data_IF_264186694525
#
_entry.id   IF_264186694525
#
_cell.length_a   1.000
_cell.length_b   1.000
_cell.length_c   1.000
_cell.angle_alpha   90.00
_cell.angle_beta   90.00
_cell.angle_gamma   90.00
#
_symmetry.space_group_name_H-M   'P 1'
#
loop_
_entity.id
_entity.type
_entity.pdbx_description
1 polymer ?
#
# COMPACT_ATOMS: atom_id res chain seq x y z
N UNK A 1 46.95 -24.66 -43.56
CA UNK A 1 46.56 -23.50 -43.27
C UNK A 1 47.35 -23.04 -42.30
N UNK A 2 48.77 -21.69 -42.51
CA UNK A 2 49.65 -21.94 -41.79
C UNK A 2 48.69 -20.76 -40.45
N UNK A 3 49.73 -20.94 -39.13
CA UNK A 3 49.44 -20.47 -38.17
C UNK A 3 49.19 -19.00 -38.20
N UNK A 4 50.11 -18.19 -39.00
CA UNK A 4 50.02 -16.61 -38.93
C UNK A 4 48.57 -16.64 -39.42
N UNK A 5 48.40 -17.20 -41.01
CA UNK A 5 47.23 -16.21 -41.34
C UNK A 5 45.71 -17.05 -40.82
N UNK A 6 45.84 -18.09 -39.50
CA UNK A 6 44.51 -18.00 -38.83
C UNK A 6 44.90 -16.97 -37.42
N UNK A 7 46.21 -16.38 -37.26
CA UNK A 7 46.02 -15.40 -35.91
C UNK A 7 45.74 -13.68 -37.05
N UNK A 8 46.06 -13.72 -38.17
CA UNK A 8 45.76 -12.70 -38.96
C UNK A 8 43.94 -12.62 -39.04
N UNK A 9 43.55 -13.60 -39.48
CA UNK A 9 41.94 -13.59 -39.66
C UNK A 9 41.50 -13.41 -38.28
N UNK A 10 41.57 -13.89 -37.53
CA UNK A 10 41.44 -13.80 -36.27
C UNK A 10 41.28 -12.46 -35.63
N UNK A 11 42.97 -11.58 -35.62
CA UNK A 11 42.90 -10.13 -35.74
C UNK A 11 41.92 -9.32 -36.37
N UNK A 12 41.43 -9.63 -37.72
CA UNK A 12 40.31 -9.06 -38.10
C UNK A 12 38.96 -9.12 -37.75
N UNK A 13 38.68 -10.67 -37.18
CA UNK A 13 37.25 -11.02 -36.49
C UNK A 13 37.14 -9.85 -35.04
N UNK A 14 38.12 -9.11 -34.34
CA UNK A 14 37.46 -7.98 -33.81
C UNK A 14 37.12 -6.92 -33.76
N UNK A 15 36.17 -6.22 -32.93
CA UNK A 15 35.60 -5.13 -33.25
C UNK A 15 36.84 -3.70 -32.94
N UNK A 16 36.70 -2.91 -34.07
CA UNK A 16 37.17 -1.76 -34.31
C UNK A 16 36.08 -0.94 -33.20
N UNK A 17 37.40 -0.54 -32.34
CA UNK A 17 35.95 0.42 -31.38
C UNK A 17 37.10 1.75 -31.13
N UNK A 18 36.58 2.88 -31.87
CA UNK A 18 36.53 4.20 -31.99
C UNK A 18 36.22 5.45 -31.31
N UNK A 19 36.79 6.34 -29.95
CA UNK A 19 36.23 7.28 -29.62
C UNK A 19 36.37 8.65 -30.19
N UNK A 20 35.19 9.16 -29.98
CA UNK A 20 34.87 10.56 -30.93
C UNK A 20 33.93 11.00 -30.13
N UNK A 21 34.42 12.52 -29.61
CA UNK A 21 33.51 13.23 -28.75
C UNK A 21 33.11 12.42 -27.48
N UNK A 22 33.14 12.05 -27.49
CA UNK A 22 32.92 10.81 -25.98
C UNK A 22 31.71 10.44 -25.83
N UNK A 23 31.22 9.71 -27.22
CA UNK A 23 30.79 8.48 -27.83
C UNK A 23 32.11 7.79 -28.62
N UNK A 24 31.39 5.74 -28.32
CA UNK A 24 32.71 4.91 -28.42
C UNK A 24 31.75 4.39 -30.45
N UNK A 25 32.08 4.18 -30.95
CA UNK A 25 31.65 3.65 -32.44
C UNK A 25 32.65 2.42 -32.86
N UNK A 26 31.90 1.52 -33.06
CA UNK A 26 32.48 -0.02 -33.97
C UNK A 26 32.15 0.08 -35.15
N UNK A 27 32.60 -0.71 -36.06
CA UNK A 27 32.72 -1.18 -37.26
C UNK A 27 31.90 -2.64 -37.23
N UNK A 28 31.32 -3.12 -36.06
CA UNK A 28 30.77 -4.84 -36.29
C UNK A 28 28.86 -4.36 -35.02
N UNK A 29 28.55 -5.04 -35.72
CA UNK A 29 27.48 -5.14 -34.25
C UNK A 29 27.88 -6.48 -33.23
N UNK A 30 27.89 -5.69 -32.25
CA UNK A 30 27.97 -6.30 -30.89
C UNK A 30 26.41 -6.74 -30.03
N UNK A 31 26.31 -7.86 -29.80
CA UNK A 31 25.39 -8.10 -29.29
C UNK A 31 25.76 -8.25 -27.55
N UNK A 32 25.43 -6.90 -26.91
CA UNK A 32 25.24 -7.77 -25.27
C UNK A 32 25.02 -8.77 -24.95
N UNK A 33 25.73 -9.20 -23.81
CA UNK A 33 25.90 -10.65 -23.51
C UNK A 33 24.96 -10.26 -21.74
N UNK A 34 23.74 -10.34 -21.72
CA UNK A 34 23.34 -9.72 -20.36
C UNK A 34 23.61 -10.72 -19.10
N UNK A 35 23.89 -10.08 -18.07
CA UNK A 35 24.47 -10.72 -16.91
C UNK A 35 23.06 -10.91 -16.12
N UNK A 36 23.30 -12.24 -15.59
CA UNK A 36 21.97 -12.80 -14.87
C UNK A 36 21.44 -11.71 -13.45
N UNK A 37 20.26 -11.54 -13.78
CA UNK A 37 19.27 -10.82 -13.01
C UNK A 37 18.89 -11.15 -11.49
N UNK A 38 19.00 -10.57 -10.46
CA UNK A 38 18.88 -11.58 -9.30
C UNK A 38 17.38 -10.91 -9.45
N UNK A 39 16.64 -12.72 -8.89
CA UNK A 39 15.28 -12.69 -8.54
C UNK A 39 14.80 -11.94 -7.50
N UNK A 40 13.76 -11.01 -7.69
CA UNK A 40 12.78 -10.55 -6.90
C UNK A 40 12.40 -11.42 -5.39
N UNK A 41 12.33 -11.10 -4.46
CA UNK A 41 12.13 -11.77 -3.09
C UNK A 41 10.90 -10.76 -3.14
N UNK A 42 9.62 -11.35 -2.99
CA UNK A 42 8.52 -11.09 -2.37
C UNK A 42 8.08 -10.87 -0.82
N UNK A 43 7.86 -10.09 0.22
CA UNK A 43 7.15 -10.33 1.41
C UNK A 43 6.63 -9.44 2.00
N UNK A 44 5.34 -9.98 2.86
CA UNK A 44 4.60 -9.47 3.49
C UNK A 44 4.58 -8.47 4.45
N UNK A 45 5.45 -8.30 5.01
CA UNK A 45 6.01 -7.42 6.21
C UNK A 45 6.98 -6.28 6.25
N UNK A 46 7.20 -5.33 6.88
CA UNK A 46 8.35 -4.14 6.89
C UNK A 46 9.41 -4.51 7.81
N UNK A 47 9.15 -5.81 8.53
CA UNK A 47 10.04 -6.45 9.49
C UNK A 47 11.15 -7.29 8.90
N UNK A 48 10.35 -7.92 7.89
CA UNK A 48 10.83 -9.10 6.85
C UNK A 48 12.16 -7.92 5.68
N UNK A 49 11.18 -7.24 5.09
CA UNK A 49 12.20 -6.60 4.83
C UNK A 49 13.36 -5.95 4.61
N UNK A 50 13.25 -5.33 6.69
CA UNK A 50 14.25 -4.75 7.33
C UNK A 50 15.33 -5.77 7.35
N UNK A 51 14.99 -6.96 7.67
CA UNK A 51 15.80 -8.19 7.76
C UNK A 51 16.58 -8.24 6.32
N UNK A 52 15.90 -8.42 5.50
CA UNK A 52 16.64 -8.34 3.95
C UNK A 52 17.53 -7.79 4.23
N UNK A 53 17.62 -6.11 3.60
CA UNK A 53 18.43 -4.72 3.48
C UNK A 53 19.16 -5.15 4.56
N UNK A 54 19.47 -5.70 6.10
CA UNK A 54 20.42 -5.41 6.96
C UNK A 54 21.40 -6.96 6.12
N UNK A 55 20.51 -7.82 6.38
CA UNK A 55 21.49 -9.25 5.91
C UNK A 55 22.77 -9.16 4.25
N UNK A 56 21.86 -9.11 3.42
CA UNK A 56 22.45 -8.35 2.02
C UNK A 56 22.81 -7.41 1.59
N UNK A 57 22.98 -5.83 2.43
CA UNK A 57 23.03 -4.68 2.07
C UNK A 57 24.30 -4.57 1.24
N UNK A 58 25.87 -5.85 1.13
CA UNK A 58 26.66 -5.38 0.39
C UNK A 58 26.69 -6.67 -0.79
N UNK A 59 25.59 -6.98 -1.40
CA UNK A 59 24.89 -7.72 -2.11
C UNK A 59 25.20 -6.70 -3.57
N UNK A 60 24.75 -5.71 -3.44
CA UNK A 60 23.87 -4.88 -4.47
C UNK A 60 24.65 -3.54 -4.15
N UNK A 61 24.87 -3.02 -5.63
CA UNK A 61 25.29 -1.43 -6.00
C UNK A 61 24.61 -0.43 -5.10
N UNK A 62 25.16 0.12 -4.54
CA UNK A 62 24.60 1.28 -4.09
C UNK A 62 24.84 2.99 -4.92
N UNK A 63 23.76 3.13 -4.26
CA UNK A 63 22.71 3.59 -3.27
C UNK A 63 21.48 2.87 -3.59
N UNK A 64 21.45 2.11 -2.34
CA UNK A 64 19.46 1.34 -2.12
C UNK A 64 18.77 2.54 -1.83
N UNK A 65 17.46 2.50 -2.93
CA UNK A 65 16.38 2.93 -2.79
C UNK A 65 15.27 2.29 -2.25
N UNK A 66 14.78 2.52 -1.02
CA UNK A 66 13.89 2.17 -0.38
C UNK A 66 12.63 3.17 -0.62
N UNK A 67 11.70 2.67 -1.60
CA UNK A 67 10.47 3.18 -2.91
C UNK A 67 9.30 2.63 -2.01
N UNK A 68 8.95 3.61 -1.05
CA UNK A 68 7.29 3.74 -0.69
C UNK A 68 6.23 3.98 -1.90
N UNK A 69 5.42 3.25 -2.74
CA UNK A 69 4.76 3.63 -3.68
C UNK A 69 3.83 4.09 -3.23
N UNK A 70 2.78 3.64 -2.30
CA UNK A 70 1.67 3.08 -1.68
C UNK A 70 1.41 2.54 -0.26
N UNK A 71 0.66 2.87 0.40
CA UNK A 71 0.41 2.63 1.62
C UNK A 71 0.47 0.70 2.29
N UNK A 72 0.30 0.50 1.09
CA UNK A 72 0.53 -1.30 0.92
C UNK A 72 1.57 -2.10 0.28
N UNK A 73 2.77 -1.18 -0.77
CA UNK A 73 3.53 -1.91 -1.36
C UNK A 73 4.70 -0.25 -1.48
N UNK A 74 6.18 -1.37 -1.23
CA UNK A 74 7.74 -1.03 -1.08
C UNK A 74 8.06 -1.45 -2.24
N UNK A 75 8.98 -1.36 -2.57
CA UNK A 75 9.75 -1.39 -3.68
C UNK A 75 11.42 -0.75 -3.59
N UNK A 76 12.06 -1.64 -3.22
CA UNK A 76 13.69 -1.56 -3.26
C UNK A 76 14.46 -1.62 -4.34
N UNK A 77 15.55 -0.87 -4.82
CA UNK A 77 15.83 -0.77 -5.99
C UNK A 77 17.52 -0.09 -5.45
N UNK A 78 18.54 -0.89 -6.35
CA UNK A 78 19.83 -0.87 -6.16
C UNK A 78 20.19 0.76 -7.04
N UNK A 79 21.69 1.05 -6.74
CA UNK A 79 22.07 1.66 -7.51
C UNK A 79 21.97 1.43 -9.10
N UNK A 80 22.44 1.98 -9.92
CA UNK A 80 22.34 2.32 -11.25
C UNK A 80 23.41 1.37 -11.64
N UNK A 81 23.42 0.57 -12.51
CA UNK A 81 24.36 -0.46 -13.02
C UNK A 81 24.98 0.60 -14.32
N UNK A 82 26.60 0.56 -14.48
CA UNK A 82 26.72 1.05 -15.63
C UNK A 82 26.54 0.24 -16.74
N UNK A 83 26.37 -0.61 -16.53
CA UNK A 83 26.38 -1.45 -17.96
C UNK A 83 25.32 -1.39 -18.50
N UNK A 84 24.32 -1.43 -17.90
CA UNK A 84 22.81 -1.41 -18.56
C UNK A 84 21.84 -0.61 -18.49
N UNK A 85 22.72 0.89 -17.48
CA UNK A 85 21.84 2.18 -17.22
C UNK A 85 20.68 1.41 -16.12
N UNK A 86 20.21 0.54 -15.81
CA UNK A 86 19.23 -0.35 -15.15
C UNK A 86 18.98 -0.09 -13.44
N UNK A 87 18.28 0.07 -12.90
CA UNK A 87 18.43 -0.46 -11.75
C UNK A 87 17.04 -2.21 -11.34
N UNK A 88 18.24 -3.04 -10.90
CA UNK A 88 17.15 -4.12 -9.75
C UNK A 88 16.31 -3.65 -9.04
N UNK A 89 15.38 -4.39 -8.97
CA UNK A 89 14.84 -4.35 -7.86
C UNK A 89 14.62 -5.87 -7.05
N UNK A 90 15.61 -5.85 -6.46
CA UNK A 90 15.90 -7.06 -5.62
C UNK A 90 14.73 -7.84 -4.09
N UNK A 91 13.83 -6.77 -3.91
CA UNK A 91 12.79 -6.85 -2.99
C UNK A 91 11.40 -5.93 -3.33
N UNK A 92 10.79 -6.66 -2.79
CA UNK A 92 9.19 -5.96 -2.70
C UNK A 92 8.76 -6.44 -1.53
N UNK A 93 8.07 -5.45 -0.72
CA UNK A 93 6.89 -5.37 0.28
C UNK A 93 6.09 -5.13 0.07
N UNK A 94 5.24 -6.05 0.07
CA UNK A 94 3.48 -6.01 -0.67
C UNK A 94 2.48 -6.84 0.60
N UNK A 95 1.87 -5.83 1.25
CA UNK A 95 0.26 -6.04 2.23
C UNK A 95 -0.57 -6.03 1.79
N UNK A 96 -1.53 -7.05 1.95
CA UNK A 96 -2.73 -7.31 1.63
C UNK A 96 -3.57 -7.07 2.54
N UNK A 97 -4.47 -5.75 2.84
CA UNK A 97 -5.36 -5.71 3.67
C UNK A 97 -6.49 -6.35 3.85
N UNK A 98 -7.00 -6.52 5.33
CA UNK A 98 -8.66 -7.29 4.94
C UNK A 98 -9.72 -6.04 4.33
N UNK A 99 -9.84 -6.71 3.34
CA UNK A 99 -11.30 -5.55 2.29
C UNK A 99 -12.21 -5.08 2.98
N UNK A 100 -12.21 -3.82 2.76
CA UNK A 100 -13.64 -3.79 3.41
C UNK A 100 -14.20 -2.73 1.57
N UNK A 101 -15.80 -3.29 1.83
CA UNK A 101 -16.13 -2.64 -0.03
C UNK A 101 -16.84 -1.43 1.06
N UNK A 102 -16.07 -0.04 0.51
CA UNK A 102 -16.64 1.33 0.77
C UNK A 102 -17.96 1.79 -0.01
N UNK A 103 -18.55 2.73 0.09
CA UNK A 103 -19.76 2.82 -0.26
C UNK A 103 -20.62 1.93 -0.69
N UNK A 104 -20.35 0.44 -0.41
CA UNK A 104 -21.55 -0.59 -0.81
C UNK A 104 -22.19 -0.42 0.07
N UNK A 105 -23.61 -0.99 -0.08
CA UNK A 105 -25.03 -1.22 1.10
C UNK A 105 -25.07 -2.72 1.09
N UNK A 106 -24.75 -3.17 2.62
CA UNK A 106 -25.12 -4.24 3.36
C UNK A 106 -25.87 -4.01 4.15
N UNK A 107 -26.18 -5.68 4.64
CA UNK A 107 -27.11 -5.50 5.77
C UNK A 107 -26.27 -5.43 7.53
N UNK A 108 -27.33 -5.03 7.99
CA UNK A 108 -26.65 -4.61 9.34
C UNK A 108 -25.92 -5.87 10.19
N UNK A 109 -26.16 -7.03 10.23
CA UNK A 109 -25.31 -8.13 10.42
C UNK A 109 -24.04 -8.25 9.44
N UNK A 110 -23.94 -8.18 8.13
CA UNK A 110 -23.06 -8.22 7.46
C UNK A 110 -21.88 -7.08 8.09
N UNK A 111 -22.91 -5.96 7.82
CA UNK A 111 -21.87 -4.53 8.93
C UNK A 111 -21.04 -4.86 9.82
N UNK A 112 -22.29 -5.07 10.99
CA UNK A 112 -21.71 -5.24 12.33
C UNK A 112 -20.41 -6.90 12.13
N UNK A 113 -20.25 -7.54 11.48
CA UNK A 113 -19.18 -8.37 11.35
C UNK A 113 -18.02 -7.65 10.83
N UNK A 114 -18.24 -7.13 9.47
CA UNK A 114 -17.25 -6.26 8.98
C UNK A 114 -16.23 -5.11 10.20
N UNK A 115 -17.48 -4.31 10.91
CA UNK A 115 -16.95 -3.32 12.14
C UNK A 115 -15.93 -4.21 12.90
N UNK A 116 -16.45 -5.20 13.54
CA UNK A 116 -15.44 -5.69 14.27
C UNK A 116 -14.35 -6.48 13.81
N UNK A 117 -14.49 -6.89 12.68
CA UNK A 117 -13.13 -7.96 12.13
C UNK A 117 -12.25 -7.15 11.53
N UNK A 118 -12.91 -5.85 10.55
CA UNK A 118 -11.81 -5.13 10.03
C UNK A 118 -11.54 -3.46 10.45
N UNK A 119 -11.83 -3.72 11.55
CA UNK A 119 -11.58 -1.93 12.23
C UNK A 119 -10.67 -2.23 13.36
N UNK A 120 -9.86 -1.21 14.02
CA UNK A 120 -9.55 -1.43 15.39
C UNK A 120 -10.34 -0.82 16.16
N UNK A 121 -10.76 -1.77 17.10
CA UNK A 121 -11.47 -1.24 18.17
C UNK A 121 -11.04 -0.05 18.78
N UNK A 122 -11.96 0.56 18.91
CA UNK A 122 -12.23 1.96 19.54
C UNK A 122 -13.03 2.41 19.79
N UNK A 123 -13.63 3.71 20.97
CA UNK A 123 -14.67 4.08 21.52
C UNK A 123 -15.81 4.31 20.62
N UNK A 124 -15.06 5.31 19.48
CA UNK A 124 -15.91 5.81 18.29
C UNK A 124 -16.45 4.83 17.68
N UNK A 125 -15.82 3.49 17.54
CA UNK A 125 -16.12 2.19 16.61
C UNK A 125 -17.99 1.56 17.79
N UNK A 126 -17.42 1.31 18.76
CA UNK A 126 -18.28 0.67 19.96
C UNK A 126 -19.49 1.50 19.58
N UNK A 127 -19.26 2.78 19.63
CA UNK A 127 -20.59 3.50 19.44
C UNK A 127 -21.25 3.77 18.59
N UNK A 128 -20.64 3.41 17.12
CA UNK A 128 -21.53 2.99 15.49
C UNK A 128 -21.70 1.30 15.89
N UNK A 129 -21.28 0.41 16.49
CA UNK A 129 -21.73 -0.34 16.58
C UNK A 129 -23.16 -1.05 17.81
N UNK A 130 -23.06 -0.15 18.86
CA UNK A 130 -24.02 0.44 19.49
C UNK A 130 -25.09 0.75 19.02
N UNK A 131 -25.26 1.82 18.19
CA UNK A 131 -26.45 2.74 17.89
C UNK A 131 -26.71 1.27 16.34
N UNK A 132 -26.11 0.39 16.23
CA UNK A 132 -26.30 -0.40 14.77
C UNK A 132 -27.33 -1.14 15.12
N UNK A 133 -27.17 -2.02 17.02
CA UNK A 133 -27.66 -2.96 17.34
C UNK A 133 -28.79 -2.27 17.27
N UNK A 134 -29.25 -1.55 18.48
CA UNK A 134 -30.18 -0.69 18.48
C UNK A 134 -31.27 -0.48 17.58
N UNK A 135 -30.65 -0.51 16.12
CA UNK A 135 -31.74 -0.09 15.60
C UNK A 135 -32.52 -1.39 14.54
N UNK A 136 -31.20 -2.15 14.61
CA UNK A 136 -31.89 -3.78 14.00
C UNK A 136 -32.59 -4.57 14.87
N UNK A 137 -33.36 -4.17 16.41
CA UNK A 137 -33.87 -4.81 17.17
C UNK A 137 -35.59 -4.44 16.76
N UNK A 138 -35.70 -3.26 15.79
CA UNK A 138 -36.96 -2.91 15.84
C UNK A 138 -37.57 -2.99 14.22
N UNK A 139 -38.55 -3.59 14.16
CA UNK A 139 -39.42 -3.66 12.98
C UNK A 139 -39.94 -2.44 11.93
N UNK A 140 -39.86 -1.12 12.66
CA UNK A 140 -40.58 0.04 12.15
C UNK A 140 -39.97 1.35 12.28
N UNK A 141 -39.26 1.07 11.02
CA UNK A 141 -38.13 2.19 10.76
C UNK A 141 -38.65 3.49 9.94
N UNK A 142 -38.67 4.66 10.31
CA UNK A 142 -38.63 5.94 9.48
C UNK A 142 -37.33 6.24 9.24
N UNK A 143 -36.82 6.42 8.27
CA UNK A 143 -35.73 7.40 8.41
C UNK A 143 -35.76 9.17 7.41
N UNK A 144 -35.68 10.10 8.14
CA UNK A 144 -36.08 11.74 7.72
C UNK A 144 -34.31 11.83 7.48
N UNK A 145 -33.96 12.08 6.35
CA UNK A 145 -32.83 12.67 5.74
C UNK A 145 -32.89 14.23 5.16
N UNK A 146 -32.32 15.12 5.70
CA UNK A 146 -32.27 16.85 5.52
C UNK A 146 -30.95 16.98 4.62
N UNK A 147 -29.83 15.64 4.03
CA UNK A 147 -28.80 15.88 3.56
C UNK A 147 -27.74 15.84 4.22
N UNK A 148 -27.92 16.72 5.74
CA UNK A 148 -26.68 17.30 6.66
C UNK A 148 -26.55 15.93 7.83
N UNK A 149 -28.26 15.88 8.39
CA UNK A 149 -28.11 14.71 9.41
C UNK A 149 -29.22 13.59 8.91
N UNK A 150 -28.85 12.25 9.67
CA UNK A 150 -30.24 10.96 9.33
C UNK A 150 -30.95 11.16 10.55
N UNK A 151 -32.10 11.29 10.52
CA UNK A 151 -33.06 11.15 11.75
C UNK A 151 -33.72 9.72 11.65
N UNK A 152 -33.22 8.81 12.77
CA UNK A 152 -34.03 7.47 12.32
C UNK A 152 -34.84 7.49 13.72
N UNK A 153 -36.25 7.49 13.36
CA UNK A 153 -37.11 7.38 14.35
C UNK A 153 -37.89 5.96 14.63
N UNK A 154 -37.71 5.06 15.95
CA UNK A 154 -37.91 3.73 16.04
C UNK A 154 -39.58 3.78 16.73
N UNK A 155 -39.98 2.94 16.12
CA UNK A 155 -41.10 2.86 16.79
C UNK A 155 -40.89 1.59 17.93
N UNK A 156 -41.12 1.89 19.31
CA UNK A 156 -40.86 0.95 20.19
C UNK A 156 -42.17 0.51 21.08
N UNK A 157 -42.96 -0.68 19.80
CA UNK A 157 -44.66 -0.52 20.45
C UNK A 157 -45.53 0.61 20.70
N UNK A 158 -46.60 0.44 21.36
CA UNK A 158 -47.63 1.54 20.64
C UNK A 158 -47.27 2.95 21.41
N UNK A 159 -46.40 3.31 22.35
CA UNK A 159 -45.70 4.24 23.17
C UNK A 159 -45.00 5.60 22.93
N UNK A 160 -43.62 4.82 22.25
CA UNK A 160 -42.84 5.83 22.58
C UNK A 160 -42.13 5.61 21.23
N UNK A 161 -41.96 6.83 20.60
CA UNK A 161 -40.94 7.75 19.43
C UNK A 161 -39.55 7.95 19.91
N UNK A 162 -38.80 7.19 20.00
CA UNK A 162 -37.23 7.56 20.24
C UNK A 162 -36.85 7.70 18.79
N UNK A 163 -36.85 9.61 19.15
CA UNK A 163 -35.94 9.77 17.49
C UNK A 163 -34.44 10.06 18.06
N UNK A 164 -33.31 9.17 17.31
CA UNK A 164 -32.23 9.05 17.32
C UNK A 164 -31.74 9.74 16.11
N UNK A 165 -31.03 11.15 16.58
CA UNK A 165 -30.32 12.10 15.50
C UNK A 165 -28.63 11.14 15.49
N UNK A 166 -28.44 10.46 14.13
CA UNK A 166 -27.19 10.00 13.93
C UNK A 166 -26.35 11.10 13.12
N UNK A 167 -25.24 11.35 14.07
CA UNK A 167 -24.06 11.65 13.78
C UNK A 167 -23.65 10.84 11.82
N UNK A 168 -23.91 11.62 10.71
CA UNK A 168 -23.31 11.12 9.92
C UNK A 168 -21.95 10.82 9.53
N UNK A 169 -21.11 12.18 10.48
CA UNK A 169 -19.54 11.85 9.72
C UNK A 169 -18.92 11.22 11.54
N UNK A 170 -18.57 9.87 10.97
CA UNK A 170 -18.01 9.04 11.94
C UNK A 170 -16.39 8.79 11.47
N UNK A 171 -15.43 8.74 12.57
CA UNK A 171 -14.05 8.55 12.93
C UNK A 171 -13.79 7.32 12.71
N UNK A 172 -13.02 6.08 12.25
CA UNK A 172 -12.97 5.01 12.04
C UNK A 172 -11.67 4.39 11.67
N UNK A 173 -10.64 3.48 12.15
CA UNK A 173 -9.98 3.42 12.15
C UNK A 173 -9.60 1.31 10.87
N UNK A 174 -9.81 1.27 9.76
CA UNK A 174 -9.71 0.40 9.27
C UNK A 174 -8.20 -0.05 9.32
N UNK A 175 -8.41 -1.48 9.17
CA UNK A 175 -7.00 -2.02 8.50
C UNK A 175 -6.91 -2.41 7.26
N UNK A 176 -5.55 -0.82 7.07
CA UNK A 176 -5.27 0.11 5.83
C UNK A 176 -3.80 0.32 5.38
N UNK A 177 -2.72 -0.86 5.90
CA UNK A 177 -1.61 -0.62 5.92
C UNK A 177 -0.80 -1.41 6.66
N UNK A 178 0.26 -1.38 6.19
CA UNK A 178 1.10 -2.73 7.05
C UNK A 178 0.75 -2.85 8.83
N UNK A 179 0.75 -3.59 9.05
CA UNK A 179 0.25 -4.01 10.67
C UNK A 179 1.77 -3.48 11.64
N UNK A 180 2.30 -3.27 11.29
CA UNK A 180 3.96 -2.38 12.35
C UNK A 180 3.51 -1.37 12.28
N UNK A 181 3.41 -0.69 11.41
CA UNK A 181 2.94 0.81 12.12
C UNK A 181 1.26 0.87 12.38
N UNK A 182 1.10 2.56 12.68
CA UNK A 182 0.13 2.86 13.44
C UNK A 182 -1.24 2.74 12.17
N UNK A 183 -2.09 2.24 12.06
CA UNK A 183 -3.27 2.37 11.15
C UNK A 183 -4.01 3.77 11.27
N UNK A 184 -4.16 4.42 10.08
CA UNK A 184 -4.86 5.85 10.05
C UNK A 184 -5.88 6.13 10.07
N UNK A 185 -6.29 6.68 10.88
CA UNK A 185 -7.88 7.36 11.45
C UNK A 185 -8.41 8.07 10.21
N UNK A 186 -9.61 8.34 9.56
CA UNK A 186 -10.15 7.92 9.01
C UNK A 186 -11.43 8.68 9.46
N UNK A 187 -11.96 9.08 8.03
CA UNK A 187 -13.64 10.11 8.24
C UNK A 187 -14.27 9.10 8.04
N UNK A 188 -15.56 8.64 7.75
CA UNK A 188 -16.70 7.95 7.16
C UNK A 188 -18.01 8.93 6.82
N UNK A 189 -18.95 9.04 6.07
CA UNK A 189 -20.32 9.22 5.93
C UNK A 189 -20.99 7.55 6.55
N UNK A 190 -21.88 7.96 7.54
CA UNK A 190 -22.81 6.13 8.10
C UNK A 190 -23.61 6.59 7.30
N UNK A 191 -24.72 5.92 6.62
CA UNK A 191 -25.80 6.21 5.84
C UNK A 191 -26.38 4.71 5.82
N UNK A 192 -27.60 5.03 6.39
CA UNK A 192 -28.90 4.03 6.14
C UNK A 192 -29.98 4.24 5.41
N UNK A 193 -30.21 3.03 4.34
CA UNK A 193 -31.59 3.22 3.29
C UNK A 193 -32.88 2.72 4.56
N UNK A 194 -33.79 3.44 3.50
CA UNK A 194 -35.23 2.84 3.88
C UNK A 194 -35.41 1.16 3.80
N UNK A 195 -34.08 0.19 3.66
CA UNK A 195 -34.55 -1.44 3.23
C UNK A 195 -33.95 -1.80 4.40
N UNK A 196 -33.31 -0.76 5.15
CA UNK A 196 -32.65 -1.43 6.48
C UNK A 196 -31.19 -2.01 6.12
N UNK A 197 -31.03 -1.79 5.20
CA UNK A 197 -29.08 -1.60 4.88
C UNK A 197 -27.92 -0.60 4.88
N UNK A 198 -26.95 -0.75 5.48
CA UNK A 198 -25.65 0.02 5.64
C UNK A 198 -24.85 0.32 5.26
N UNK A 199 -24.39 1.72 4.45
CA UNK A 199 -22.94 2.03 4.13
C UNK A 199 -22.38 2.66 4.59
N UNK A 200 -20.89 2.45 4.48
CA UNK A 200 -20.12 3.30 5.05
C UNK A 200 -19.33 4.33 3.84
N UNK A 201 -19.09 5.27 3.60
CA UNK A 201 -18.58 6.19 2.23
C UNK A 201 -17.24 6.96 2.67
N UNK A 202 -16.72 6.74 2.31
CA UNK A 202 -14.96 7.39 2.45
C UNK A 202 -15.37 9.16 2.50
N UNK A 203 -14.84 9.87 3.24
CA UNK A 203 -14.88 11.35 3.74
C UNK A 203 -14.09 12.14 3.54
N UNK A 204 -12.67 11.17 3.50
CA UNK A 204 -11.37 11.71 3.97
C UNK A 204 -10.46 12.32 2.54
N UNK A 205 -11.12 12.23 1.10
CA UNK A 205 -10.38 12.21 0.21
C UNK A 205 -9.03 11.96 0.24
N UNK A 206 -8.76 10.54 0.54
CA UNK A 206 -7.58 9.79 0.49
C UNK A 206 -6.37 10.02 1.30
N UNK A 207 -6.66 11.51 2.23
CA UNK A 207 -5.85 12.25 2.81
C UNK A 207 -5.01 10.80 3.83
N UNK A 208 -5.94 10.15 4.31
CA UNK A 208 -5.10 8.39 5.05
C UNK A 208 -3.81 8.43 4.62
N UNK A 209 -3.93 8.07 3.29
CA UNK A 209 -2.85 7.88 2.49
C UNK A 209 -1.11 8.09 2.70
N UNK A 210 -1.51 9.62 2.64
CA UNK A 210 -0.15 10.35 3.26
C UNK A 210 0.36 9.91 4.18
N UNK A 211 -0.55 10.26 5.53
CA UNK A 211 -0.11 9.63 6.64
C UNK A 211 0.41 8.02 6.97
N UNK A 212 -0.74 7.21 6.45
CA UNK A 212 0.36 6.10 6.12
C UNK A 212 1.55 5.50 5.54
N UNK A 213 2.02 6.69 4.61
CA UNK A 213 3.31 6.39 4.07
C UNK A 213 4.58 6.96 4.83
N UNK A 214 4.29 8.27 5.44
CA UNK A 214 4.83 8.93 6.82
C UNK A 214 5.02 7.88 7.54
N UNK A 215 3.92 7.46 8.21
CA UNK A 215 4.61 6.22 9.58
C UNK A 215 5.40 4.60 9.28
N UNK A 216 5.18 4.28 7.76
CA UNK A 216 6.15 3.50 6.74
C UNK A 216 7.41 4.17 7.07
N UNK A 217 7.66 5.21 6.17
CA UNK A 217 8.77 5.87 6.50
C UNK A 217 9.33 6.27 7.58
N UNK A 218 9.10 6.93 8.16
CA UNK A 218 9.73 6.34 9.82
C UNK A 218 9.91 5.33 10.34
N UNK A 219 8.96 4.35 10.89
CA UNK A 219 9.12 2.66 10.64
C UNK A 219 10.59 2.46 9.92
N UNK A 220 10.49 2.52 8.96
CA UNK A 220 11.94 2.08 8.24
C UNK A 220 13.28 2.56 8.16
N UNK A 221 13.41 4.04 8.88
CA UNK A 221 14.33 5.03 8.68
C UNK A 221 14.96 4.81 10.16
N UNK A 222 13.64 4.47 11.48
CA UNK A 222 14.36 3.62 12.80
C UNK A 222 14.48 2.50 12.75
N UNK A 223 14.44 1.96 11.92
CA UNK A 223 14.57 0.92 12.58
C UNK A 223 16.14 0.14 11.26
N UNK A 224 16.47 1.01 9.74
CA UNK A 224 17.55 0.85 8.94
C UNK A 224 18.58 1.89 9.89
N UNK A 225 18.11 2.81 10.68
CA UNK A 225 20.20 3.51 11.54
C UNK A 225 21.19 2.48 11.49
N UNK A 226 22.22 3.39 11.07
CA UNK A 226 22.99 2.43 10.66
C UNK A 226 23.41 1.45 9.95
N UNK A 227 22.71 1.27 9.05
CA UNK A 227 22.81 0.68 7.56
C UNK A 227 23.13 2.06 6.44
N UNK A 228 24.93 2.11 6.07
CA UNK A 228 25.09 2.66 5.08
C UNK A 228 23.97 3.07 4.13
N UNK A 229 24.08 3.55 3.00
CA UNK A 229 23.58 3.58 1.83
C UNK A 229 22.51 3.14 1.53
N UNK A 230 21.72 3.22 2.47
CA UNK A 230 19.80 2.86 2.15
C UNK A 230 19.53 4.32 2.49
N UNK A 231 18.49 4.35 1.61
CA UNK A 231 17.72 5.63 1.31
C UNK A 231 16.28 5.68 1.26
N UNK A 232 15.47 6.19 2.22
CA UNK A 232 13.93 5.66 2.46
C UNK A 232 13.54 7.11 1.40
N UNK A 233 12.51 6.54 0.32
CA UNK A 233 11.98 7.96 -0.21
C UNK A 233 10.36 7.85 -0.25
N UNK A 234 9.59 8.77 -0.91
CA UNK A 234 8.33 8.88 -0.94
C UNK A 234 8.00 9.12 -2.56
#
# INVERSE_FOLDING_TARGET
MDSTGIREIAEMSKPNIVENNGYSYTDKDLEVIELPKVSTIKVSTLSSLVKLLKLEKFAFVSPILVQIENPVRIFVHCGINDADRNRECPYIAEFCPVGFDFGRWMSYEQMMIALKSKFVETPELLEVVKLLGTITEENNMKIEDDGFTQTVTVKKGIALKDNKVINPRVTLIPYSTFNEVEQPKREFLLRLNGCGEVALFEADGGAWKLEACESIANYLKENLKGTSDVYVVR
#
